data_IF_985450238177
#
_entry.id   IF_985450238177
#
_cell.length_a   1.000
_cell.length_b   1.000
_cell.length_c   1.000
_cell.angle_alpha   90.00
_cell.angle_beta   90.00
_cell.angle_gamma   90.00
#
_symmetry.space_group_name_H-M   'P 1'
#
loop_
_entity.id
_entity.type
_entity.pdbx_description
1 polymer ?
#
# COMPACT_ATOMS: atom_id res chain seq x y z
N UNK A 1 22.97 41.97 43.25
CA UNK A 1 23.23 40.97 42.15
C UNK A 1 22.28 39.82 41.65
N UNK A 2 21.30 40.38 41.17
CA UNK A 2 20.48 39.01 40.68
C UNK A 2 20.93 38.28 39.59
N UNK A 3 21.62 37.15 39.65
CA UNK A 3 21.51 36.55 38.26
C UNK A 3 20.83 36.00 37.53
N UNK A 4 19.72 36.19 37.03
CA UNK A 4 18.72 34.98 36.52
C UNK A 4 19.58 33.76 35.69
N UNK A 5 18.97 32.34 35.55
CA UNK A 5 19.79 31.59 34.71
C UNK A 5 18.57 31.82 33.67
N UNK A 6 19.64 32.36 32.22
CA UNK A 6 19.01 32.00 31.19
C UNK A 6 19.17 30.58 30.67
N UNK A 7 18.89 29.32 31.78
CA UNK A 7 19.06 28.11 31.01
C UNK A 7 18.05 27.30 30.13
N UNK A 8 16.41 28.27 29.61
CA UNK A 8 14.92 27.62 29.79
C UNK A 8 14.93 27.21 27.93
N UNK A 9 15.79 28.53 27.46
CA UNK A 9 15.23 28.51 26.24
C UNK A 9 15.61 27.57 25.04
N UNK A 10 17.14 27.91 24.91
CA UNK A 10 18.48 26.70 24.22
C UNK A 10 17.82 25.34 23.98
N UNK A 11 17.27 24.59 25.69
CA UNK A 11 16.92 23.10 25.19
C UNK A 11 15.68 22.85 24.58
N UNK A 12 15.02 23.69 25.12
CA UNK A 12 13.35 23.69 24.45
C UNK A 12 12.97 23.73 22.85
N UNK A 13 14.53 24.61 22.00
CA UNK A 13 14.33 24.66 20.86
C UNK A 13 15.12 23.41 20.27
N UNK A 14 16.19 22.92 20.82
CA UNK A 14 16.82 22.26 19.93
C UNK A 14 15.85 20.44 20.47
N UNK A 15 15.10 20.06 21.41
CA UNK A 15 13.99 19.31 21.25
C UNK A 15 13.11 19.22 20.42
N UNK A 16 12.71 21.05 19.89
CA UNK A 16 11.86 20.73 19.27
C UNK A 16 12.15 20.58 17.63
N UNK A 17 13.43 21.01 17.57
CA UNK A 17 14.41 20.27 16.73
C UNK A 17 14.44 18.62 16.05
N UNK A 18 15.02 18.13 16.91
CA UNK A 18 15.13 16.65 17.17
C UNK A 18 13.51 16.10 16.76
N UNK A 19 12.45 16.72 17.53
CA UNK A 19 11.08 15.80 17.34
C UNK A 19 11.03 16.93 15.59
N UNK A 20 10.95 17.77 15.08
CA UNK A 20 10.69 18.04 13.70
C UNK A 20 11.47 16.66 12.55
N UNK A 21 12.88 16.37 13.02
CA UNK A 21 13.84 15.66 12.40
C UNK A 21 12.83 14.18 12.10
N UNK A 22 12.80 13.26 13.34
CA UNK A 22 11.90 12.81 13.83
C UNK A 22 10.48 12.56 12.79
N UNK A 23 9.96 13.57 12.65
CA UNK A 23 8.87 13.57 11.98
C UNK A 23 9.10 13.49 10.87
N UNK A 24 9.86 14.06 10.22
CA UNK A 24 10.06 14.11 8.75
C UNK A 24 10.38 12.79 8.09
N UNK A 25 11.33 12.22 8.98
CA UNK A 25 11.85 10.52 8.90
C UNK A 25 10.87 9.82 8.93
N UNK A 26 9.73 9.47 9.83
CA UNK A 26 9.04 8.77 9.38
C UNK A 26 7.71 9.28 8.16
N UNK A 27 7.40 10.66 7.83
CA UNK A 27 7.07 11.20 6.98
C UNK A 27 7.25 10.62 5.31
N UNK A 28 8.92 10.84 5.56
CA UNK A 28 9.42 9.93 3.96
C UNK A 28 9.35 8.90 3.93
N UNK A 29 8.41 7.78 4.67
CA UNK A 29 7.77 6.86 4.35
C UNK A 29 6.55 6.96 4.37
N UNK A 30 6.23 7.11 2.32
CA UNK A 30 4.59 6.88 1.83
C UNK A 30 4.30 5.59 1.75
N UNK A 31 2.73 5.25 2.20
CA UNK A 31 2.37 4.23 1.86
C UNK A 31 1.59 3.85 0.82
N UNK A 32 1.63 4.71 -0.38
CA UNK A 32 1.37 4.81 -1.50
C UNK A 32 2.64 4.60 -2.48
N UNK A 33 3.17 5.19 -2.50
CA UNK A 33 4.55 4.57 -3.03
C UNK A 33 4.86 3.39 -2.52
N UNK A 34 4.81 2.89 -2.04
CA UNK A 34 5.53 1.54 -1.20
C UNK A 34 3.83 0.66 -2.09
N UNK A 35 2.74 0.55 -2.36
CA UNK A 35 1.97 -0.43 -2.80
C UNK A 35 2.20 0.19 -3.86
N UNK A 36 2.29 0.76 -4.90
CA UNK A 36 3.07 1.07 -6.85
C UNK A 36 4.05 0.27 -6.70
N UNK A 37 5.25 0.34 -5.89
CA UNK A 37 6.20 -0.48 -5.60
C UNK A 37 6.25 -2.23 -5.72
N UNK A 38 4.93 -2.34 -4.81
CA UNK A 38 4.33 -4.22 -4.84
C UNK A 38 3.89 -4.58 -5.59
N UNK A 39 2.82 -3.74 -6.85
CA UNK A 39 2.49 -4.17 -7.82
C UNK A 39 3.56 -4.30 -8.79
N UNK A 40 4.22 -3.52 -8.75
CA UNK A 40 5.43 -3.35 -10.14
C UNK A 40 6.07 -4.34 -9.87
N UNK A 41 6.35 -4.92 -8.25
CA UNK A 41 7.28 -6.41 -8.08
C UNK A 41 6.37 -7.45 -8.33
N UNK A 42 5.06 -7.65 -7.83
CA UNK A 42 4.46 -8.95 -8.47
C UNK A 42 4.25 -9.33 -9.64
N UNK A 43 3.90 -7.78 -10.54
CA UNK A 43 4.51 -8.11 -12.02
C UNK A 43 5.40 -8.78 -12.43
N UNK A 44 6.68 -8.58 -12.34
CA UNK A 44 8.00 -8.74 -12.33
C UNK A 44 8.08 -9.95 -11.91
N UNK A 45 7.97 -10.20 -11.14
CA UNK A 45 8.15 -11.29 -10.24
C UNK A 45 7.54 -12.92 -10.81
N UNK A 46 6.17 -12.45 -11.34
CA UNK A 46 5.46 -13.36 -12.08
C UNK A 46 5.44 -13.31 -13.82
N UNK A 47 6.12 -12.45 -14.00
CA UNK A 47 6.53 -11.86 -15.78
C UNK A 47 5.03 -11.63 -16.31
N UNK A 48 4.12 -10.96 -15.37
CA UNK A 48 2.81 -10.73 -15.59
C UNK A 48 2.32 -9.49 -17.05
N UNK A 49 1.94 -9.04 -17.15
CA UNK A 49 1.51 -7.89 -18.53
C UNK A 49 0.70 -6.83 -17.70
N UNK A 50 0.36 -7.29 -16.47
CA UNK A 50 -0.54 -6.47 -15.46
C UNK A 50 -0.12 -6.92 -14.22
N UNK A 51 -0.59 -6.11 -13.41
CA UNK A 51 -1.07 -6.55 -11.78
C UNK A 51 -1.92 -5.46 -11.25
N UNK A 52 -2.28 -5.68 -9.85
CA UNK A 52 -2.95 -4.79 -9.00
C UNK A 52 -3.90 -5.33 -7.59
N UNK A 53 -3.93 -4.53 -7.07
CA UNK A 53 -4.60 -4.85 -5.49
C UNK A 53 -6.00 -3.85 -5.58
N UNK A 54 -7.04 -4.77 -5.54
CA UNK A 54 -8.29 -4.80 -5.02
C UNK A 54 -8.62 -5.08 -3.53
N UNK A 55 -9.60 -4.20 -3.01
CA UNK A 55 -9.69 -3.71 -1.47
C UNK A 55 -11.49 -4.19 -2.01
N UNK A 56 -12.13 -4.86 -0.72
CA UNK A 56 -13.23 -4.52 -0.50
C UNK A 56 -13.78 -4.73 0.89
N UNK A 57 -15.05 -3.79 1.12
CA UNK A 57 -15.37 -2.82 1.88
C UNK A 57 -16.44 -4.17 2.97
N UNK A 58 -16.10 -4.41 3.82
CA UNK A 58 -16.41 -4.99 4.78
C UNK A 58 -18.08 -4.80 5.17
N UNK A 59 -18.83 -3.82 4.70
CA UNK A 59 -19.95 -3.13 4.94
C UNK A 59 -20.67 -3.60 3.99
N UNK A 60 -20.60 -3.08 2.99
CA UNK A 60 -21.31 -3.46 1.97
C UNK A 60 -21.31 -4.52 0.52
N UNK A 61 -19.65 -4.83 1.05
CA UNK A 61 -19.16 -6.39 -0.37
C UNK A 61 -18.99 -5.63 -2.11
N UNK A 62 -18.99 -4.28 -1.89
CA UNK A 62 -18.53 -3.49 -2.90
C UNK A 62 -17.13 -3.24 -2.65
N UNK A 63 -16.55 -4.11 -4.53
CA UNK A 63 -15.22 -3.90 -4.58
C UNK A 63 -14.63 -2.33 -5.32
N UNK A 64 -14.08 -2.18 -4.15
CA UNK A 64 -13.19 -0.93 -4.48
C UNK A 64 -11.62 -0.97 -5.00
N UNK A 65 -11.45 -1.08 -6.41
CA UNK A 65 -10.47 -1.22 -6.75
C UNK A 65 -9.47 -0.22 -6.52
N UNK A 66 -8.47 -0.70 -5.84
CA UNK A 66 -7.49 0.80 -5.51
C UNK A 66 -6.45 0.88 -6.04
N UNK A 67 -5.49 -0.22 -6.61
CA UNK A 67 -3.93 -0.08 -7.44
C UNK A 67 -4.09 -0.91 -8.70
N UNK A 68 -3.87 -0.43 -9.92
CA UNK A 68 -3.96 -1.43 -11.29
C UNK A 68 -2.11 -0.81 -11.94
N UNK A 69 -1.18 -1.87 -12.27
CA UNK A 69 -0.34 -1.64 -12.91
C UNK A 69 -0.18 -2.11 -13.93
N UNK A 70 0.42 -1.47 -15.20
CA UNK A 70 0.58 -2.41 -16.79
C UNK A 70 1.40 -1.83 -17.31
N UNK A 71 2.45 -3.09 -18.09
CA UNK A 71 3.87 -2.29 -18.36
C UNK A 71 3.41 -1.49 -19.59
N UNK A 72 4.02 -0.63 -19.52
CA UNK A 72 3.97 0.61 -20.70
C UNK A 72 3.72 1.97 -20.34
N UNK A 73 3.21 2.31 -19.14
CA UNK A 73 3.17 3.85 -18.96
C UNK A 73 3.92 3.75 -17.80
N UNK A 74 4.83 5.07 -17.69
CA UNK A 74 5.72 5.56 -17.23
C UNK A 74 4.73 6.60 -16.58
N UNK A 75 4.03 6.62 -15.33
CA UNK A 75 3.85 7.75 -14.58
C UNK A 75 4.08 7.73 -13.51
N UNK A 76 4.31 9.05 -12.74
CA UNK A 76 4.90 9.42 -11.68
C UNK A 76 4.18 9.37 -10.42
N UNK A 77 5.42 8.78 -9.28
CA UNK A 77 4.18 8.36 -7.78
C UNK A 77 4.17 9.32 -6.85
N UNK A 78 2.43 9.26 -6.50
CA UNK A 78 2.43 10.42 -5.53
C UNK A 78 0.30 10.93 -5.93
N UNK A 79 -0.48 10.06 -6.81
CA UNK A 79 -1.51 10.38 -6.77
C UNK A 79 -2.07 8.83 -6.80
N UNK A 80 -3.00 8.25 -5.69
CA UNK A 80 -3.91 7.71 -5.11
C UNK A 80 -4.91 7.72 -7.02
N UNK A 81 -4.65 7.09 -7.85
CA UNK A 81 -5.71 7.16 -9.18
C UNK A 81 -5.84 6.56 -9.84
N UNK A 82 -6.28 5.35 -10.08
CA UNK A 82 -6.94 4.33 -11.02
C UNK A 82 -6.01 4.32 -12.13
N UNK A 83 -4.92 3.54 -12.48
CA UNK A 83 -3.81 3.93 -13.48
C UNK A 83 -3.85 2.59 -14.05
N UNK A 84 -4.79 1.75 -14.12
CA UNK A 84 -4.63 0.68 -15.25
C UNK A 84 -5.50 1.43 -16.55
N UNK A 85 -5.15 0.42 -17.40
CA UNK A 85 -6.05 0.38 -18.78
C UNK A 85 -7.66 0.50 -18.44
N UNK A 86 -8.45 0.90 -19.38
CA UNK A 86 -10.35 1.70 -18.29
C UNK A 86 -10.69 0.19 -18.52
N UNK A 87 -11.27 -0.43 -17.59
CA UNK A 87 -11.80 -2.18 -17.17
C UNK A 87 -12.08 -2.50 -18.41
N UNK A 88 -12.27 -1.84 -19.91
CA UNK A 88 -12.92 -2.30 -21.05
C UNK A 88 -11.71 -2.55 -21.95
N UNK A 89 -10.04 -2.68 -21.38
CA UNK A 89 -9.25 -3.34 -21.71
C UNK A 89 -8.71 -4.53 -20.84
N UNK A 90 -9.21 -5.17 -19.95
CA UNK A 90 -8.88 -6.17 -19.14
C UNK A 90 -9.55 -7.20 -20.37
N UNK A 91 -9.53 -8.43 -20.38
CA UNK A 91 -10.36 -9.49 -21.26
C UNK A 91 -11.67 -9.88 -20.47
N UNK A 92 -12.33 -10.20 -21.07
CA UNK A 92 -14.26 -10.26 -20.62
C UNK A 92 -14.11 -11.29 -18.82
N UNK A 93 -13.47 -12.12 -18.65
CA UNK A 93 -12.80 -13.42 -17.32
C UNK A 93 -12.97 -12.25 -16.30
N UNK A 94 -12.64 -10.85 -16.37
CA UNK A 94 -11.45 -9.69 -15.21
C UNK A 94 -12.95 -9.66 -14.05
N UNK A 95 -13.98 -9.38 -14.44
CA UNK A 95 -14.94 -9.02 -13.49
C UNK A 95 -15.48 -10.15 -12.37
N UNK A 96 -15.42 -11.29 -13.79
CA UNK A 96 -16.06 -12.96 -12.88
C UNK A 96 -14.73 -13.01 -11.98
N UNK A 97 -13.45 -13.07 -12.18
CA UNK A 97 -12.16 -13.54 -11.58
C UNK A 97 -12.23 -12.32 -10.18
N UNK A 98 -12.41 -11.10 -10.60
CA UNK A 98 -12.73 -10.48 -9.08
C UNK A 98 -13.48 -10.79 -8.19
N UNK A 99 -15.03 -11.14 -8.61
CA UNK A 99 -15.92 -12.05 -7.88
C UNK A 99 -15.17 -13.15 -7.57
N UNK A 100 -14.90 -13.77 -8.13
CA UNK A 100 -14.17 -15.80 -7.33
C UNK A 100 -13.29 -14.80 -6.30
N UNK A 101 -12.04 -14.12 -6.73
CA UNK A 101 -10.98 -13.63 -5.70
C UNK A 101 -11.67 -12.96 -4.44
N UNK A 102 -12.42 -12.41 -4.68
CA UNK A 102 -12.73 -11.70 -3.09
C UNK A 102 -13.59 -13.23 -2.21
N UNK A 103 -14.26 -14.03 -2.86
CA UNK A 103 -15.24 -15.13 -2.54
C UNK A 103 -13.98 -15.74 -1.80
N UNK A 104 -13.13 -15.79 -2.21
CA UNK A 104 -12.26 -17.27 -1.81
C UNK A 104 -11.38 -16.85 -0.74
N UNK A 105 -11.32 -18.12 0.02
CA UNK A 105 -10.04 -17.64 0.76
C UNK A 105 -8.77 -18.11 0.55
N UNK A 106 -8.89 -18.67 -0.24
CA UNK A 106 -7.01 -19.32 -1.10
C UNK A 106 -7.35 -18.75 -1.97
N UNK A 107 -5.95 -18.94 -2.84
CA UNK A 107 -5.42 -18.00 -4.37
C UNK A 107 -6.60 -18.63 -5.01
N UNK A 108 -6.80 -17.82 -6.00
CA UNK A 108 -7.65 -17.95 -7.52
C UNK A 108 -7.09 -18.14 -8.45
N UNK A 109 -6.80 -18.59 -9.50
CA UNK A 109 -6.44 -18.96 -10.54
C UNK A 109 -7.74 -19.36 -11.62
N UNK A 110 -7.39 -18.27 -12.36
CA UNK A 110 -8.64 -18.45 -13.94
C UNK A 110 -7.73 -18.86 -15.16
N UNK A 111 -7.50 -19.79 -16.00
CA UNK A 111 -6.85 -20.09 -17.02
C UNK A 111 -7.58 -19.57 -18.15
N UNK A 112 -6.81 -20.06 -19.04
CA UNK A 112 -6.86 -19.39 -20.69
C UNK A 112 -5.61 -18.60 -21.15
N UNK A 113 -5.34 -18.39 -22.42
CA UNK A 113 -4.31 -17.46 -22.74
C UNK A 113 -3.97 -15.71 -22.29
N UNK A 114 -5.14 -15.55 -21.92
CA UNK A 114 -4.61 -14.34 -20.89
C UNK A 114 -5.65 -14.92 -19.37
N UNK A 115 -4.22 -16.08 -18.77
CA UNK A 115 -4.92 -16.49 -17.24
C UNK A 115 -5.17 -15.20 -16.30
N UNK A 116 -5.66 -15.33 -15.33
CA UNK A 116 -5.50 -14.81 -13.50
C UNK A 116 -4.98 -15.31 -12.64
N UNK A 117 -4.30 -14.84 -11.85
CA UNK A 117 -3.74 -15.41 -10.37
C UNK A 117 -3.91 -14.00 -9.62
N UNK A 118 -4.64 -14.65 -8.55
CA UNK A 118 -4.79 -13.26 -7.16
C UNK A 118 -4.75 -14.43 -6.11
N UNK A 119 -4.58 -13.69 -4.59
CA UNK A 119 -4.24 -13.88 -3.19
C UNK A 119 -4.76 -12.97 -2.63
N UNK A 120 -5.05 -12.99 -1.21
CA UNK A 120 -5.09 -12.18 -0.48
C UNK A 120 -4.01 -11.58 -0.43
N UNK A 121 -4.52 -10.57 0.42
CA UNK A 121 -3.28 -9.11 0.73
C UNK A 121 -3.18 -8.92 2.38
N UNK A 122 -2.53 -9.70 3.00
CA UNK A 122 -2.73 -9.57 5.24
C UNK A 122 -3.04 -8.28 5.22
N UNK A 123 -3.88 -6.99 5.23
CA UNK A 123 -3.84 -6.06 6.04
C UNK A 123 -4.31 -6.30 7.55
N UNK A 124 -3.98 -5.27 8.19
CA UNK A 124 -4.50 -4.78 9.69
C UNK A 124 -5.44 -4.10 9.41
N UNK A 125 -6.73 -3.86 8.62
CA UNK A 125 -7.61 -3.25 7.86
C UNK A 125 -8.99 -3.64 8.51
N UNK A 126 -9.72 -3.20 8.25
CA UNK A 126 -11.19 -3.59 8.39
C UNK A 126 -11.90 -4.01 7.10
N UNK A 127 -11.28 -3.40 6.27
CA UNK A 127 -11.32 -4.71 4.96
C UNK A 127 -10.62 -5.49 4.74
N UNK A 128 -10.98 -6.10 3.61
CA UNK A 128 -9.80 -6.99 2.82
C UNK A 128 -9.54 -6.55 1.44
N UNK A 129 -7.48 -6.65 1.17
CA UNK A 129 -7.17 -6.47 0.42
C UNK A 129 -6.97 -7.49 -0.63
N UNK A 130 -6.68 -7.89 -2.11
CA UNK A 130 -5.98 -9.20 -2.43
C UNK A 130 -5.55 -8.41 -3.69
N UNK A 131 -3.68 -8.97 -3.58
CA UNK A 131 -2.70 -8.78 -4.94
C UNK A 131 -3.44 -9.73 -5.97
N UNK A 132 -3.88 -9.05 -7.56
CA UNK A 132 -3.38 -9.79 -8.54
C UNK A 132 -2.51 -9.83 -9.52
N UNK A 133 -2.55 -10.46 -10.50
CA UNK A 133 -1.24 -10.45 -11.47
C UNK A 133 -2.34 -11.33 -12.97
N UNK A 134 -2.24 -10.96 -13.56
CA UNK A 134 -2.87 -11.45 -15.48
C UNK A 134 -1.67 -11.00 -16.75
N UNK A 135 -2.32 -11.90 -17.51
CA UNK A 135 -1.69 -11.80 -18.78
C UNK A 135 -1.09 -12.64 -19.25
N UNK A 136 -0.89 -13.80 -18.60
CA UNK A 136 -0.18 -15.22 -18.97
C UNK A 136 -1.07 -16.07 -18.70
N UNK A 137 -0.54 -17.53 -18.76
CA UNK A 137 -1.26 -18.95 -18.32
C UNK A 137 -0.63 -19.19 -17.42
N UNK A 138 -0.74 -19.37 -15.81
CA UNK A 138 -0.28 -19.13 -14.56
C UNK A 138 -0.35 -20.82 -14.29
N UNK A 139 1.45 -21.37 -13.34
CA UNK A 139 1.34 -22.53 -12.94
C UNK A 139 0.94 -22.37 -11.04
N UNK A 140 1.32 -23.49 -10.85
CA UNK A 140 1.82 -23.91 -9.32
C UNK A 140 2.57 -23.14 -8.29
N UNK A 141 3.95 -23.00 -9.57
CA UNK A 141 5.09 -22.02 -8.81
C UNK A 141 4.62 -20.50 -8.91
N UNK A 142 3.92 -19.82 -10.18
CA UNK A 142 3.82 -18.95 -9.88
C UNK A 142 2.57 -18.39 -8.55
N UNK A 143 2.04 -19.54 -8.02
CA UNK A 143 0.66 -19.71 -7.23
C UNK A 143 1.37 -19.31 -5.57
N UNK A 144 2.36 -20.20 -5.51
CA UNK A 144 3.12 -20.38 -4.82
C UNK A 144 4.04 -19.14 -4.29
N UNK A 145 4.61 -18.39 -4.95
CA UNK A 145 5.63 -16.77 -5.29
C UNK A 145 4.55 -16.05 -5.05
N UNK A 146 3.58 -16.10 -5.72
CA UNK A 146 2.73 -14.77 -5.69
C UNK A 146 2.33 -14.82 -3.87
N UNK A 147 1.38 -15.81 -3.53
CA UNK A 147 0.95 -16.07 -2.24
C UNK A 147 2.50 -15.71 -1.00
N UNK A 148 3.21 -15.96 -1.45
CA UNK A 148 4.85 -15.74 -0.19
C UNK A 148 5.00 -14.03 -0.26
N UNK A 149 4.69 -13.92 -1.16
CA UNK A 149 4.78 -12.26 -1.71
C UNK A 149 4.09 -11.23 -1.24
N UNK A 150 3.00 -11.59 -1.57
CA UNK A 150 1.68 -11.01 -0.70
C UNK A 150 1.73 -10.90 0.69
N UNK A 151 2.13 -12.38 1.55
CA UNK A 151 2.34 -12.43 2.80
C UNK A 151 3.50 -11.09 3.13
N UNK A 152 4.47 -11.06 2.23
CA UNK A 152 5.70 -9.75 3.18
C UNK A 152 5.35 -8.39 2.53
N UNK A 153 4.30 -8.24 1.33
CA UNK A 153 3.86 -7.17 1.09
C UNK A 153 2.84 -6.94 1.92
N UNK A 154 1.92 -7.49 2.86
CA UNK A 154 1.28 -7.04 3.38
C UNK A 154 1.37 -6.35 4.67
N UNK A 155 2.89 -7.03 5.40
CA UNK A 155 3.71 -6.59 6.72
C UNK A 155 4.06 -5.86 6.31
N UNK A 156 4.98 -5.60 5.00
CA UNK A 156 5.49 -4.22 4.92
C UNK A 156 4.49 -3.15 4.69
N UNK A 157 3.59 -2.99 4.41
CA UNK A 157 2.10 -2.09 4.41
C UNK A 157 1.46 -1.78 5.46
N UNK A 158 1.62 -2.53 6.43
CA UNK A 158 1.09 -2.67 7.43
C UNK A 158 1.94 -2.08 8.51
N UNK A 159 3.08 -1.77 8.15
CA UNK A 159 4.55 -1.48 9.17
C UNK A 159 4.63 -0.17 8.59
N UNK A 160 4.54 0.61 7.09
CA UNK A 160 4.71 1.71 6.97
C UNK A 160 3.55 2.51 7.04
N UNK A 161 2.28 1.99 7.53
CA UNK A 161 0.61 2.20 7.97
C UNK A 161 1.21 2.82 9.26
N UNK A 162 2.02 2.25 10.35
CA UNK A 162 2.14 2.56 11.43
C UNK A 162 3.24 3.77 11.59
N UNK A 163 3.89 3.56 10.74
CA UNK A 163 4.84 4.60 10.66
C UNK A 163 4.29 6.13 10.45
N UNK A 164 3.08 6.36 9.63
CA UNK A 164 2.28 7.36 9.24
C UNK A 164 1.96 7.55 10.41
N UNK A 165 0.86 6.72 10.78
CA UNK A 165 0.66 6.77 12.46
C UNK A 165 1.45 7.74 13.44
N UNK A 166 2.28 6.96 13.32
CA UNK A 166 3.42 7.74 14.58
C UNK A 166 3.95 8.64 14.28
N UNK A 167 4.45 9.22 12.77
CA UNK A 167 4.28 10.47 12.19
C UNK A 167 3.02 11.42 13.02
N UNK A 168 1.75 11.02 12.78
CA UNK A 168 0.42 12.09 13.17
C UNK A 168 0.80 12.52 14.66
N UNK A 169 1.04 11.04 15.33
CA UNK A 169 0.47 11.06 16.98
C UNK A 169 2.18 12.14 17.18
N UNK A 170 3.20 11.99 16.67
CA UNK A 170 4.22 12.92 16.77
C UNK A 170 3.93 14.24 16.55
N UNK A 171 3.35 14.59 15.57
CA UNK A 171 2.50 15.55 15.26
C UNK A 171 1.84 16.34 16.22
N UNK A 172 1.10 15.92 16.94
CA UNK A 172 0.10 16.41 17.73
C UNK A 172 0.42 16.79 18.54
N UNK A 173 1.72 16.01 19.30
CA UNK A 173 2.74 16.43 20.37
C UNK A 173 3.25 17.35 20.30
N UNK A 174 3.63 17.71 19.24
CA UNK A 174 3.78 19.00 18.82
C UNK A 174 3.50 20.67 18.76
N UNK A 175 2.26 19.71 18.36
CA UNK A 175 1.33 20.75 18.63
C UNK A 175 0.76 21.44 19.93
N UNK A 176 0.92 20.40 21.16
CA UNK A 176 0.66 20.87 22.44
C UNK A 176 1.70 21.16 22.99
N UNK A 177 3.11 21.30 22.64
CA UNK A 177 4.06 22.27 23.18
C UNK A 177 4.86 23.22 22.54
N UNK A 178 3.87 23.64 21.16
CA UNK A 178 4.44 24.98 20.57
C UNK A 178 3.45 25.87 21.44
N UNK A 179 4.66 27.11 22.17
CA UNK A 179 3.74 28.08 22.80
C UNK A 179 2.52 28.89 22.27
N UNK A 180 1.48 28.70 23.00
CA UNK A 180 0.27 29.09 22.52
C UNK A 180 0.39 30.50 22.47
N UNK A 181 0.46 31.24 20.96
CA UNK A 181 0.39 33.03 21.20
C UNK A 181 -0.85 33.50 21.72
#
# INVERSE_FOLDING_TARGET
MNVTPQISESTADEKLLLLHDLIDSFRAHDPGQLLDQIVTAAQQLTAARCAGVVETDAVDGEFRQVHVHTAGRSEPPGRAVVHGPPPDSLPEPFPEFLRLLTAAAEPVRLGGDFGFLGTCLPLNTHGRAFLWVAGRPFDDRDESLLVRFAIAAGRALDASSDFVAAARMLQAVHAFTAPRR
#
